data_IF_778462540619
#
_entry.id   IF_778462540619
#
_cell.length_a   1.000
_cell.length_b   1.000
_cell.length_c   1.000
_cell.angle_alpha   90.00
_cell.angle_beta   90.00
_cell.angle_gamma   90.00
#
_symmetry.space_group_name_H-M   'P 1'
#
loop_
_entity.id
_entity.type
_entity.pdbx_description
1 polymer ?
#
# COMPACT_ATOMS: atom_id res chain seq x y z
N UNK A 1 -7.48 -16.75 -23.18
CA UNK A 1 -8.51 -15.67 -22.97
C UNK A 1 -8.16 -14.37 -23.65
N UNK A 2 -8.97 -13.36 -23.99
CA UNK A 2 -8.56 -12.02 -24.31
C UNK A 2 -8.01 -11.51 -23.16
N UNK A 3 -7.51 -10.10 -23.79
CA UNK A 3 -6.34 -9.27 -22.48
C UNK A 3 -7.35 -8.95 -21.49
N UNK A 4 -8.99 -8.54 -21.77
CA UNK A 4 -9.36 -7.46 -21.46
C UNK A 4 -11.01 -8.58 -20.92
N UNK A 5 -10.64 -10.00 -20.69
CA UNK A 5 -11.17 -10.72 -20.11
C UNK A 5 -10.93 -10.80 -18.51
N UNK A 6 -12.04 -10.71 -17.87
CA UNK A 6 -11.77 -10.64 -16.54
C UNK A 6 -11.25 -11.66 -15.48
N UNK A 7 -10.66 -12.81 -16.06
CA UNK A 7 -10.22 -13.89 -16.12
C UNK A 7 -8.81 -13.73 -16.23
N UNK A 8 -8.18 -13.10 -16.69
CA UNK A 8 -6.89 -12.48 -17.63
C UNK A 8 -5.97 -12.57 -16.76
N UNK A 9 -4.96 -13.60 -16.62
CA UNK A 9 -3.87 -13.72 -15.80
C UNK A 9 -3.14 -13.70 -15.96
N UNK A 10 -2.31 -12.35 -16.05
CA UNK A 10 -0.53 -12.28 -16.89
C UNK A 10 0.35 -13.15 -16.25
N UNK A 11 0.77 -13.74 -15.06
CA UNK A 11 0.85 -14.48 -13.91
C UNK A 11 0.51 -16.10 -14.09
N UNK A 12 -0.79 -16.17 -15.19
CA UNK A 12 -1.04 -17.72 -15.17
C UNK A 12 -0.01 -18.65 -14.99
N UNK A 13 0.93 -18.43 -15.87
CA UNK A 13 2.28 -19.77 -15.90
C UNK A 13 2.83 -20.13 -14.58
N UNK A 14 2.87 -19.48 -13.48
CA UNK A 14 3.84 -19.36 -12.72
C UNK A 14 2.75 -19.08 -11.26
N UNK A 15 1.52 -18.80 -11.60
CA UNK A 15 -0.08 -18.50 -10.53
C UNK A 15 -0.03 -19.69 -9.07
N UNK A 16 0.21 -21.29 -9.83
CA UNK A 16 0.42 -22.22 -8.50
C UNK A 16 1.92 -21.62 -7.74
N UNK A 17 2.76 -21.76 -8.43
CA UNK A 17 3.56 -21.31 -7.03
C UNK A 17 3.83 -19.77 -6.20
N UNK A 18 2.83 -18.86 -7.44
CA UNK A 18 2.70 -17.70 -6.65
C UNK A 18 1.71 -17.98 -4.89
N UNK A 19 0.84 -18.49 -5.86
CA UNK A 19 -0.37 -18.86 -4.81
C UNK A 19 0.56 -19.68 -3.67
N UNK A 20 1.19 -21.10 -3.83
CA UNK A 20 2.02 -21.33 -2.94
C UNK A 20 2.80 -20.73 -1.57
N UNK A 21 3.42 -19.57 -2.57
CA UNK A 21 4.18 -18.61 -1.59
C UNK A 21 3.25 -18.08 -0.59
N UNK A 22 2.77 -17.73 -1.47
CA UNK A 22 1.55 -16.14 -0.53
C UNK A 22 0.72 -17.51 0.71
N UNK A 23 0.32 -18.68 0.52
CA UNK A 23 -0.47 -19.38 1.84
C UNK A 23 0.53 -19.56 2.49
N UNK A 24 2.16 -19.98 2.44
CA UNK A 24 2.96 -19.78 3.86
C UNK A 24 3.28 -18.69 4.32
N UNK A 25 3.04 -17.52 3.72
CA UNK A 25 3.20 -16.05 4.30
C UNK A 25 2.03 -16.21 5.18
N UNK A 26 0.89 -16.68 4.99
CA UNK A 26 -0.70 -16.63 5.43
C UNK A 26 -0.33 -17.25 6.46
N UNK A 27 -0.34 -17.85 6.76
CA UNK A 27 0.35 -19.18 7.85
C UNK A 27 0.83 -18.64 9.04
N UNK A 28 1.88 -17.57 8.92
CA UNK A 28 2.12 -16.24 9.78
C UNK A 28 1.42 -15.63 10.52
N UNK A 29 1.34 -15.86 11.97
CA UNK A 29 0.36 -14.68 12.61
C UNK A 29 0.57 -13.55 12.25
N UNK A 30 0.01 -12.41 11.58
CA UNK A 30 0.54 -10.74 12.07
C UNK A 30 0.56 -10.35 13.55
N UNK A 31 1.81 -9.79 13.63
CA UNK A 31 1.33 -8.90 14.45
C UNK A 31 0.75 -7.93 14.52
N UNK A 32 0.30 -6.88 15.71
CA UNK A 32 -0.78 -5.63 15.23
C UNK A 32 -0.04 -4.61 14.50
N UNK A 33 1.61 -4.65 14.95
CA UNK A 33 2.38 -4.09 13.42
C UNK A 33 2.87 -4.10 12.30
N UNK A 34 1.81 -3.61 11.47
CA UNK A 34 2.27 -3.91 9.96
C UNK A 34 2.34 -2.69 9.15
N UNK A 35 3.51 -3.27 8.03
CA UNK A 35 4.01 -2.53 7.06
C UNK A 35 3.65 -2.37 5.84
N UNK A 36 3.34 -1.79 4.65
CA UNK A 36 3.34 -2.14 3.33
C UNK A 36 4.26 -1.05 2.34
N UNK A 37 5.24 -1.93 1.85
CA UNK A 37 6.45 -1.06 0.69
C UNK A 37 6.86 -2.08 -0.81
N UNK A 38 6.88 -1.22 -1.20
CA UNK A 38 7.22 -1.79 -2.76
C UNK A 38 8.86 -2.52 -2.27
N UNK A 39 8.79 -3.56 -3.53
CA UNK A 39 9.95 -4.10 -3.66
C UNK A 39 9.99 -4.67 -5.19
N UNK A 40 11.56 -4.65 -5.61
CA UNK A 40 11.47 -4.69 -7.09
C UNK A 40 12.69 -5.75 -7.12
N UNK A 41 12.22 -7.23 -7.79
CA UNK A 41 12.69 -8.39 -7.94
C UNK A 41 13.44 -8.25 -9.50
N UNK A 42 14.79 -8.53 -9.22
CA UNK A 42 15.63 -8.32 -10.27
C UNK A 42 15.28 -9.12 -11.65
N UNK A 43 15.26 -8.36 -12.81
CA UNK A 43 14.72 -8.82 -13.50
C UNK A 43 15.13 -8.19 -15.14
N UNK A 44 16.01 -8.81 -15.84
CA UNK A 44 16.11 -8.04 -17.08
C UNK A 44 15.87 -9.23 -18.25
N UNK A 45 15.82 -9.93 -18.27
CA UNK A 45 15.06 -10.28 -19.68
C UNK A 45 13.76 -10.07 -20.33
N UNK A 46 13.11 -10.53 -21.25
CA UNK A 46 11.71 -10.18 -22.22
C UNK A 46 10.66 -10.42 -21.22
N UNK A 47 10.07 -9.33 -20.60
CA UNK A 47 8.61 -9.69 -19.97
C UNK A 47 7.97 -8.38 -20.06
N UNK A 48 6.57 -8.67 -20.26
CA UNK A 48 5.80 -6.99 -20.13
C UNK A 48 5.42 -6.34 -18.57
N UNK A 49 5.76 -7.34 -17.98
CA UNK A 49 5.24 -6.90 -16.65
C UNK A 49 6.47 -6.07 -16.32
N UNK A 50 8.03 -5.76 -16.66
CA UNK A 50 8.84 -5.40 -15.68
C UNK A 50 8.11 -3.73 -15.51
N UNK A 51 9.00 -3.40 -14.39
CA UNK A 51 8.27 -2.09 -13.96
C UNK A 51 10.42 -1.99 -14.01
N UNK A 52 10.47 -0.13 -14.23
CA UNK A 52 11.83 0.16 -13.97
C UNK A 52 11.53 1.64 -12.51
N UNK A 53 12.09 1.47 -11.90
CA UNK A 53 12.19 2.34 -10.70
C UNK A 53 13.56 2.76 -10.29
N UNK A 54 13.93 3.92 -11.06
CA UNK A 54 15.07 4.84 -10.80
C UNK A 54 15.94 4.54 -9.30
N UNK A 55 15.12 4.12 -8.52
CA UNK A 55 15.80 4.91 -7.13
C UNK A 55 15.68 3.34 -6.29
N UNK A 56 15.83 2.32 -6.91
CA UNK A 56 16.66 1.23 -6.50
C UNK A 56 17.34 1.02 -7.13
N UNK A 57 18.30 0.15 -6.71
CA UNK A 57 19.61 -0.40 -6.96
C UNK A 57 19.23 -1.13 -8.39
N UNK A 58 18.60 -2.34 -8.20
CA UNK A 58 17.86 -2.62 -9.54
C UNK A 58 17.01 -1.98 -9.85
N UNK A 59 16.86 -1.30 -11.10
CA UNK A 59 16.41 -0.88 -11.37
C UNK A 59 15.49 -1.47 -12.81
N UNK A 60 15.31 -2.44 -12.83
CA UNK A 60 14.53 -3.09 -13.50
C UNK A 60 14.33 -4.00 -13.00
N UNK A 61 12.98 -4.61 -13.13
CA UNK A 61 12.68 -5.97 -12.21
C UNK A 61 11.08 -6.20 -12.11
N UNK A 62 10.59 -7.42 -11.61
CA UNK A 62 9.09 -7.12 -11.64
C UNK A 62 8.71 -6.52 -9.95
N UNK A 63 7.65 -5.76 -10.16
CA UNK A 63 7.45 -5.00 -9.06
C UNK A 63 6.33 -6.23 -7.64
N UNK A 64 7.03 -5.95 -6.61
CA UNK A 64 5.71 -6.53 -5.68
C UNK A 64 5.39 -5.54 -4.56
N UNK A 65 4.02 -5.31 -3.97
CA UNK A 65 4.10 -4.93 -2.60
C UNK A 65 3.64 -5.69 -2.10
N UNK A 66 4.44 -5.59 -0.81
CA UNK A 66 4.64 -6.62 0.38
C UNK A 66 3.72 -6.02 1.43
N UNK A 67 3.12 -6.85 2.67
CA UNK A 67 2.67 -6.58 3.72
C UNK A 67 3.48 -7.26 5.12
N UNK A 68 4.65 -6.55 5.78
CA UNK A 68 5.49 -7.30 6.69
C UNK A 68 5.07 -6.98 7.78
N UNK A 69 5.25 -7.79 8.56
CA UNK A 69 5.21 -7.70 10.24
C UNK A 69 6.64 -7.10 10.81
N UNK A 70 6.35 -6.25 12.02
CA UNK A 70 7.39 -5.63 12.78
C UNK A 70 8.91 -6.50 13.13
N UNK A 71 8.69 -8.14 12.78
CA UNK A 71 9.46 -9.19 13.03
C UNK A 71 10.04 -9.64 12.26
N UNK A 72 10.02 -8.80 10.44
CA UNK A 72 10.54 -9.05 9.48
C UNK A 72 10.04 -9.86 8.20
N UNK A 73 8.74 -10.23 8.85
CA UNK A 73 8.28 -11.68 7.94
C UNK A 73 7.16 -10.80 6.71
N UNK A 74 7.58 -11.66 5.67
CA UNK A 74 6.12 -11.02 4.80
C UNK A 74 4.61 -12.29 4.90
N UNK A 75 3.60 -11.45 5.23
CA UNK A 75 2.47 -11.87 5.44
C UNK A 75 1.41 -12.16 5.12
N UNK A 76 1.76 -11.19 3.70
CA UNK A 76 1.17 -11.10 2.45
C UNK A 76 1.55 -10.26 0.78
N UNK A 77 1.56 -10.48 -0.11
CA UNK A 77 1.86 -9.46 -1.24
C UNK A 77 0.94 -9.92 -2.70
N UNK A 78 1.12 -8.58 -2.80
CA UNK A 78 0.54 -8.19 -4.61
C UNK A 78 1.70 -8.51 -5.25
N UNK A 79 1.60 -9.23 -6.28
CA UNK A 79 2.73 -9.22 -7.90
C UNK A 79 1.83 -7.99 -8.70
N UNK A 80 2.52 -6.96 -8.94
CA UNK A 80 2.27 -6.37 -10.19
C UNK A 80 2.27 -6.59 -11.57
N UNK A 81 1.17 -6.74 -12.17
CA UNK A 81 1.34 -6.77 -13.54
C UNK A 81 0.47 -5.22 -14.35
N UNK A 82 0.63 -4.59 -13.61
CA UNK A 82 -0.51 -3.38 -14.48
C UNK A 82 -1.77 -3.67 -14.51
N UNK A 83 -2.18 -4.43 -13.74
CA UNK A 83 -3.97 -4.80 -13.40
C UNK A 83 -4.26 -4.12 -11.50
N UNK A 84 -5.51 -3.80 -11.73
CA UNK A 84 -5.82 -2.86 -10.34
C UNK A 84 -6.03 -4.47 -9.46
N UNK A 85 -5.82 -4.26 -8.70
CA UNK A 85 -6.65 -5.68 -8.11
C UNK A 85 -8.29 -5.41 -7.94
N UNK A 86 -8.75 -6.20 -7.57
CA UNK A 86 -10.15 -7.00 -7.26
C UNK A 86 -10.26 -6.68 -5.77
N UNK A 87 -10.80 -5.43 -5.41
CA UNK A 87 -11.32 -5.03 -3.89
C UNK A 87 -12.94 -4.51 -3.95
N UNK A 88 -13.50 -4.76 -3.22
CA UNK A 88 -15.24 -4.42 -3.39
C UNK A 88 -15.33 -3.27 -3.23
N UNK A 89 -14.80 -2.62 -2.11
CA UNK A 89 -15.03 -0.85 -2.31
C UNK A 89 -13.30 0.10 -2.45
N UNK A 90 -13.37 -0.25 -4.03
CA UNK A 90 -12.04 0.47 -4.65
C UNK A 90 -12.53 1.87 -4.25
N UNK A 91 -10.92 2.46 -3.52
CA UNK A 91 -10.93 4.16 -3.83
C UNK A 91 -10.75 4.61 -4.82
N UNK A 92 -10.17 3.85 -5.93
CA UNK A 92 -10.17 4.41 -7.26
C UNK A 92 -8.71 5.00 -7.51
N UNK A 93 -7.81 4.34 -6.81
CA UNK A 93 -6.03 4.27 -6.94
C UNK A 93 -5.51 3.13 -7.05
N UNK A 94 -4.27 2.55 -8.05
CA UNK A 94 -4.14 1.61 -7.67
C UNK A 94 -2.96 0.94 -6.33
N UNK A 95 -2.48 2.19 -6.04
CA UNK A 95 -1.50 2.32 -4.82
C UNK A 95 -2.40 1.81 -3.95
N UNK A 96 -3.67 2.84 -3.60
CA UNK A 96 -4.73 2.89 -2.29
C UNK A 96 -5.48 0.89 -2.07
N UNK A 97 -5.71 0.56 -3.67
CA UNK A 97 -6.57 -0.35 -4.10
C UNK A 97 -5.44 -2.00 -3.21
N UNK A 98 -4.50 -1.79 -3.68
CA UNK A 98 -3.50 -2.76 -3.44
C UNK A 98 -3.21 -2.86 -1.53
N UNK A 99 -3.40 -1.37 -1.06
CA UNK A 99 -3.24 -1.83 0.72
C UNK A 99 -4.51 -2.41 1.18
N UNK A 100 -5.62 -1.63 0.22
CA UNK A 100 -6.72 -2.41 1.03
C UNK A 100 -6.68 -3.71 0.61
N UNK A 101 -6.14 -4.40 -0.50
CA UNK A 101 -6.10 -6.13 -0.68
C UNK A 101 -5.22 -6.88 -0.08
N UNK A 102 -3.99 -6.09 0.33
CA UNK A 102 -3.47 -6.40 1.61
C UNK A 102 -3.89 -6.69 2.38
N UNK A 103 -4.94 -5.93 2.98
CA UNK A 103 -5.49 -6.00 4.29
C UNK A 103 -6.42 -6.84 4.66
N UNK A 104 -7.40 -7.11 3.50
CA UNK A 104 -8.47 -8.15 3.45
C UNK A 104 -7.73 -9.81 4.46
N UNK A 105 -6.60 -9.47 4.29
CA UNK A 105 -6.07 -11.05 5.01
C UNK A 105 -5.47 -10.30 6.46
N UNK A 106 -5.78 -9.16 6.93
CA UNK A 106 -5.88 -9.02 8.40
C UNK A 106 -7.41 -8.96 9.08
N UNK A 107 -6.94 -8.93 10.32
CA UNK A 107 -8.72 -9.54 11.46
C UNK A 107 -9.21 -8.32 11.56
N UNK A 108 -10.02 -7.50 11.04
CA UNK A 108 -10.79 -6.85 11.55
C UNK A 108 -11.29 -6.31 12.71
N UNK A 109 -11.55 -4.91 13.37
CA UNK A 109 -11.42 -4.40 14.47
C UNK A 109 -11.13 -5.46 15.38
N UNK A 110 -9.85 -5.27 15.17
CA UNK A 110 -8.48 -5.95 16.10
C UNK A 110 -7.65 -5.17 16.49
N UNK A 111 -7.60 -3.94 16.39
CA UNK A 111 -6.53 -2.94 16.24
C UNK A 111 -5.23 -3.34 15.87
N UNK A 112 -4.89 -3.76 14.73
CA UNK A 112 -3.85 -3.59 14.00
C UNK A 112 -3.75 -2.60 13.73
N UNK A 113 -2.70 -2.08 12.67
CA UNK A 113 -1.58 -0.82 12.64
C UNK A 113 -0.45 -0.68 11.63
N UNK A 114 -1.49 -0.11 10.52
CA UNK A 114 -0.47 -0.42 8.89
C UNK A 114 -0.03 1.15 8.64
N UNK A 115 1.44 0.81 8.48
CA UNK A 115 2.06 1.53 8.35
C UNK A 115 2.61 1.68 6.62
N UNK A 116 2.62 2.91 5.60
CA UNK A 116 3.38 2.89 4.78
C UNK A 116 3.57 4.39 4.25
N UNK A 117 4.26 3.98 3.14
CA UNK A 117 4.78 5.76 2.73
C UNK A 117 3.64 6.58 1.45
N UNK A 118 4.44 7.48 1.22
CA UNK A 118 3.45 8.61 0.93
C UNK A 118 3.19 8.05 -0.75
N UNK A 119 3.85 7.13 -1.36
CA UNK A 119 3.41 6.30 -2.63
C UNK A 119 1.81 6.15 -2.42
N UNK A 120 1.54 5.29 -1.66
CA UNK A 120 0.75 4.45 -1.16
C UNK A 120 -0.72 5.57 -0.65
N UNK A 121 -0.06 6.86 0.46
CA UNK A 121 -1.21 7.62 0.85
C UNK A 121 -2.01 8.53 0.27
N UNK A 122 -3.55 8.04 0.40
CA UNK A 122 -4.49 8.93 0.38
C UNK A 122 -5.51 8.83 1.42
N UNK A 123 -5.99 10.23 1.55
CA UNK A 123 -7.21 10.35 2.92
C UNK A 123 -8.15 8.97 2.69
N UNK A 124 -8.63 9.00 1.65
CA UNK A 124 -9.75 7.61 1.13
C UNK A 124 -9.32 6.45 1.42
N UNK A 125 -7.86 6.33 1.75
CA UNK A 125 -7.73 4.99 1.80
C UNK A 125 -7.60 4.97 3.60
N UNK A 126 -7.36 6.19 4.20
CA UNK A 126 -6.89 6.10 5.78
C UNK A 126 -8.13 6.20 5.80
N UNK A 127 -9.61 6.28 5.50
CA UNK A 127 -11.45 6.08 6.09
C UNK A 127 -11.67 4.89 5.90
N UNK A 128 -11.07 4.00 4.70
CA UNK A 128 -11.50 2.68 4.27
C UNK A 128 -10.63 2.22 5.02
N UNK A 129 -9.76 1.99 5.68
CA UNK A 129 -9.14 1.20 6.67
C UNK A 129 -9.24 1.33 8.42
N UNK A 130 -9.60 2.69 8.39
CA UNK A 130 -10.45 2.69 9.65
C UNK A 130 -12.04 2.39 9.65
N UNK A 131 -12.67 2.05 8.85
CA UNK A 131 -14.01 1.09 8.60
C UNK A 131 -13.66 0.10 9.00
N UNK A 132 -12.69 -0.73 8.29
CA UNK A 132 -12.22 -2.27 8.65
C UNK A 132 -11.48 -2.25 10.21
N UNK A 133 -11.75 -1.23 10.87
CA UNK A 133 -11.45 -1.38 12.41
C UNK A 133 -9.59 -1.03 12.20
N UNK A 134 -8.67 -1.18 10.78
CA UNK A 134 -7.36 -1.06 10.81
C UNK A 134 -6.78 0.26 11.10
N UNK A 135 -5.89 0.67 11.82
CA UNK A 135 -5.66 1.99 12.07
C UNK A 135 -4.55 2.08 11.22
N UNK A 136 -4.17 3.39 10.75
CA UNK A 136 -3.01 3.88 9.36
C UNK A 136 -1.90 5.10 9.71
N UNK A 137 -1.50 4.72 9.63
CA UNK A 137 -0.12 6.09 9.85
C UNK A 137 0.77 6.38 8.34
N UNK A 138 0.80 6.97 7.62
CA UNK A 138 1.63 7.43 6.39
C UNK A 138 1.75 9.08 6.48
N UNK A 139 2.77 8.68 5.68
CA UNK A 139 3.33 10.49 4.99
C UNK A 139 2.50 10.56 3.71
N UNK A 140 1.76 12.01 3.98
CA UNK A 140 1.20 12.25 3.04
C UNK A 140 1.89 13.35 1.90
N UNK A 141 1.77 13.21 0.50
CA UNK A 141 2.23 14.46 -0.81
C UNK A 141 0.70 15.63 -0.02
N UNK A 142 1.83 16.63 -0.11
CA UNK A 142 0.96 18.31 -0.09
C UNK A 142 0.03 18.07 -1.46
N UNK A 143 0.20 17.72 -2.32
CA UNK A 143 -0.50 17.75 -3.32
C UNK A 143 -2.38 16.83 -3.32
N UNK A 144 -2.03 15.60 -1.99
CA UNK A 144 -3.20 15.12 -1.74
C UNK A 144 -3.78 14.95 -0.38
N UNK A 145 -3.53 16.33 0.10
CA UNK A 145 -4.16 16.96 1.08
C UNK A 145 -5.72 16.83 1.04
N UNK A 146 -6.66 17.28 -0.03
CA UNK A 146 -8.31 17.50 -0.63
C UNK A 146 -8.61 18.69 -0.03
N UNK A 147 -7.25 19.77 0.02
CA UNK A 147 -8.03 21.10 0.92
C UNK A 147 -7.91 21.02 2.24
N UNK A 148 -7.17 19.93 2.89
CA UNK A 148 -7.01 20.34 4.48
C UNK A 148 -6.34 21.46 4.57
N UNK A 149 -7.00 22.01 6.06
CA UNK A 149 -5.97 23.36 5.97
C UNK A 149 -5.13 23.39 7.24
N UNK A 150 -4.63 22.42 6.94
CA UNK A 150 -3.09 22.54 7.34
C UNK A 150 -2.38 23.76 7.00
N UNK A 151 -1.22 23.99 7.77
CA UNK A 151 -0.47 25.44 7.66
C UNK A 151 0.45 24.88 6.36
N UNK A 152 0.41 26.02 5.17
CA UNK A 152 1.70 25.45 4.09
C UNK A 152 3.06 25.47 4.33
N UNK A 153 3.75 24.32 4.20
CA UNK A 153 5.27 24.02 4.32
C UNK A 153 6.20 25.39 4.22
N UNK A 154 5.72 26.20 3.11
CA UNK A 154 6.49 27.47 3.29
C UNK A 154 6.69 28.90 4.60
N UNK A 155 5.44 29.02 5.03
CA UNK A 155 4.81 28.93 6.43
C UNK A 155 4.99 28.41 7.63
N UNK A 156 4.99 27.15 7.64
CA UNK A 156 5.61 26.24 8.82
C UNK A 156 7.02 26.75 9.00
N UNK A 157 7.99 26.42 7.98
CA UNK A 157 9.09 26.84 7.84
C UNK A 157 9.96 28.10 8.07
N UNK A 158 9.07 29.12 8.15
CA UNK A 158 9.35 30.04 9.00
C UNK A 158 8.80 30.52 10.33
N UNK A 159 8.32 29.37 10.82
CA UNK A 159 8.42 29.30 12.23
C UNK A 159 9.23 28.64 12.75
N UNK A 160 9.98 28.50 11.91
CA UNK A 160 11.48 28.02 12.79
C UNK A 160 11.31 25.85 12.99
N UNK A 161 12.61 25.83 13.25
CA UNK A 161 12.67 24.34 13.42
C UNK A 161 11.64 23.67 14.71
N UNK A 162 11.34 23.29 14.25
CA UNK A 162 10.77 21.96 15.73
C UNK A 162 8.88 23.00 15.76
N UNK A 163 8.53 23.95 14.73
CA UNK A 163 7.08 24.09 14.49
C UNK A 163 6.21 23.18 13.89
N UNK A 164 4.61 22.81 14.18
CA UNK A 164 4.10 21.56 13.84
C UNK A 164 2.51 22.26 13.73
N UNK A 165 1.81 22.11 12.77
CA UNK A 165 0.50 22.36 12.50
C UNK A 165 -0.38 21.18 12.04
N UNK A 166 -1.18 20.68 12.51
CA UNK A 166 -2.45 19.96 12.31
C UNK A 166 -3.73 20.05 12.56
N UNK A 167 -4.35 19.57 11.48
CA UNK A 167 -5.65 19.54 11.32
C UNK A 167 -6.56 18.37 11.00
N UNK A 168 -7.87 18.16 12.28
CA UNK A 168 -8.38 16.50 12.57
C UNK A 168 -9.65 16.96 11.85
N UNK A 169 -10.38 15.76 11.20
CA UNK A 169 -12.08 15.66 11.21
C UNK A 169 -12.70 16.13 12.33
N UNK A 170 -13.68 16.21 11.78
CA UNK A 170 -14.59 16.75 12.90
C UNK A 170 -15.24 15.64 13.99
N UNK A 171 -15.32 14.62 13.66
CA UNK A 171 -14.88 13.36 14.35
C UNK A 171 -13.78 12.75 15.07
N UNK A 172 -12.83 13.51 15.53
CA UNK A 172 -11.45 13.43 15.41
C UNK A 172 -10.94 11.84 15.39
N UNK A 173 -11.22 11.54 14.39
CA UNK A 173 -10.70 9.97 13.55
C UNK A 173 -9.46 10.22 12.74
N UNK A 174 -9.51 11.08 11.90
CA UNK A 174 -8.14 11.34 11.40
C UNK A 174 -7.71 12.96 11.67
N UNK A 175 -6.46 12.18 11.76
CA UNK A 175 -5.48 14.00 12.03
C UNK A 175 -4.51 13.82 11.01
N UNK A 176 -4.22 15.28 9.89
CA UNK A 176 -3.24 15.66 9.21
C UNK A 176 -2.40 16.37 9.82
#
# INVERSE_FOLDING_TARGET
MDRNHPDYDRFYKIRPLIESIRKTCLEETPGELQSVDEHIIPYKGRCKMKYYNPRKPDKWGLKVIARCGRNGFVHDFWMCDGMAPKVENSIGFFAADVVMKLCETLPKHKGYKVFFDNYFAFLELQEALLRDGIYSVATIRSNRLRGCPVMPSNELKRKGRGATDFCCTRDNKLCV
#
